data_IF_535274641835
#
_entry.id   IF_535274641835
#
_cell.length_a   1.000
_cell.length_b   1.000
_cell.length_c   1.000
_cell.angle_alpha   90.00
_cell.angle_beta   90.00
_cell.angle_gamma   90.00
#
_symmetry.space_group_name_H-M   'P 1'
#
loop_
_entity.id
_entity.type
_entity.pdbx_description
1 polymer ?
#
# COMPACT_ATOMS: atom_id res chain seq x y z
N UNK A 1 -14.30 13.00 -10.41
CA UNK A 1 -13.37 12.79 -10.45
C UNK A 1 -12.07 12.77 -11.90
N UNK A 2 -11.23 13.89 -11.29
CA UNK A 2 -10.29 14.05 -12.20
C UNK A 2 -9.37 13.04 -12.33
N UNK A 3 -9.21 12.54 -14.41
CA UNK A 3 -7.68 11.57 -14.41
C UNK A 3 -7.15 12.44 -15.77
N UNK A 4 -5.87 12.39 -15.01
CA UNK A 4 -4.81 13.16 -15.53
C UNK A 4 -4.49 12.00 -16.74
N UNK A 5 -4.63 11.91 -18.31
CA UNK A 5 -4.95 11.19 -19.14
C UNK A 5 -2.90 10.47 -19.60
N UNK A 6 -2.47 11.44 -19.39
CA UNK A 6 -0.83 11.72 -19.84
C UNK A 6 -0.21 10.73 -18.59
N UNK A 7 -0.49 10.25 -17.54
CA UNK A 7 -0.16 9.33 -16.32
C UNK A 7 -0.26 7.97 -16.87
N UNK A 8 0.51 7.06 -16.36
CA UNK A 8 -0.20 5.72 -16.33
C UNK A 8 -0.86 5.26 -14.70
N UNK A 9 -1.43 4.08 -15.59
CA UNK A 9 -2.74 4.03 -14.01
C UNK A 9 -2.22 2.51 -14.16
N UNK A 10 -1.64 2.17 -12.55
CA UNK A 10 -1.88 0.83 -12.20
C UNK A 10 -3.04 0.43 -10.88
N UNK A 11 -3.64 -1.05 -10.88
CA UNK A 11 -4.46 -1.50 -10.22
C UNK A 11 -3.29 -2.62 -9.28
N UNK A 12 -3.43 -1.61 -7.95
CA UNK A 12 -2.31 -2.79 -7.02
C UNK A 12 -3.50 -3.71 -6.09
N UNK A 13 -3.40 -5.23 -6.33
CA UNK A 13 -4.16 -5.64 -4.75
C UNK A 13 -3.33 -5.95 -3.71
N UNK A 14 -4.22 -6.04 -2.75
CA UNK A 14 -3.63 -5.96 -1.80
C UNK A 14 -4.42 -6.71 -1.01
N UNK A 15 -3.81 -7.66 -0.31
CA UNK A 15 -4.80 -8.87 0.94
C UNK A 15 -5.06 -7.48 2.28
N UNK A 16 -6.55 -7.91 2.54
CA UNK A 16 -7.09 -7.41 3.98
C UNK A 16 -6.21 -6.86 5.05
N UNK A 17 -5.44 -7.94 5.71
CA UNK A 17 -4.82 -7.93 6.35
C UNK A 17 -3.51 -6.97 6.45
N UNK A 18 -3.14 -6.85 5.11
CA UNK A 18 -1.97 -5.46 5.03
C UNK A 18 -2.44 -3.95 4.76
N UNK A 19 -3.76 -4.19 4.22
CA UNK A 19 -4.82 -3.09 4.00
C UNK A 19 -5.28 -2.50 5.17
N UNK A 20 -5.79 -3.57 5.87
CA UNK A 20 -6.04 -1.98 7.34
C UNK A 20 -5.08 -1.38 7.75
N UNK A 21 -3.64 -2.16 7.67
CA UNK A 21 -2.42 -1.64 8.49
C UNK A 21 -1.62 -0.48 7.53
N UNK A 22 -1.94 -0.66 6.82
CA UNK A 22 -1.48 0.17 5.46
C UNK A 22 -2.53 1.80 4.97
N UNK A 23 -3.40 1.51 5.43
CA UNK A 23 -4.82 2.28 5.20
C UNK A 23 -5.98 2.07 6.32
N UNK A 24 -6.06 2.30 7.81
CA UNK A 24 -6.74 2.45 8.61
C UNK A 24 -7.95 3.09 8.30
N UNK A 25 -7.91 3.82 7.56
CA UNK A 25 -9.05 5.55 7.48
C UNK A 25 -9.89 4.92 6.30
N UNK A 26 -9.64 3.83 5.58
CA UNK A 26 -10.23 3.63 4.40
C UNK A 26 -10.80 1.85 4.35
N UNK A 27 -10.93 1.20 5.80
CA UNK A 27 -11.42 0.60 5.80
C UNK A 27 -13.15 -0.19 5.52
N UNK A 28 -13.64 -1.18 5.57
CA UNK A 28 -14.69 -1.71 5.02
C UNK A 28 -15.29 -1.61 6.71
N UNK A 29 -16.90 -0.47 6.65
CA UNK A 29 -17.92 -0.91 7.84
C UNK A 29 -17.52 -2.22 8.45
N UNK A 30 -17.92 -2.99 7.42
CA UNK A 30 -18.32 -4.04 8.35
C UNK A 30 -17.24 -4.76 8.80
N UNK A 31 -15.83 -4.38 8.91
CA UNK A 31 -15.18 -4.69 10.00
C UNK A 31 -14.82 -5.02 11.23
N UNK A 32 -14.44 -5.52 11.98
CA UNK A 32 -14.59 -5.90 13.72
C UNK A 32 -13.48 -4.34 13.81
N UNK A 33 -14.08 -3.43 14.69
CA UNK A 33 -13.02 -2.23 15.32
C UNK A 33 -11.71 -3.21 16.19
N UNK A 34 -11.11 -3.88 15.54
CA UNK A 34 -9.69 -4.22 16.48
C UNK A 34 -9.26 -2.69 16.73
N UNK A 35 -9.00 -2.61 17.84
CA UNK A 35 -8.54 -1.18 18.11
C UNK A 35 -7.32 -0.99 17.36
N UNK A 36 -7.15 -0.44 16.32
CA UNK A 36 -5.76 -0.14 15.77
C UNK A 36 -4.97 0.97 16.79
N UNK A 37 -4.28 0.48 17.39
CA UNK A 37 -3.52 0.97 18.18
C UNK A 37 -3.12 2.58 17.33
N UNK A 38 -3.11 3.93 17.79
CA UNK A 38 -3.11 5.09 16.88
C UNK A 38 -1.76 5.45 17.19
N UNK A 39 -0.72 4.69 16.19
CA UNK A 39 0.43 4.69 16.05
C UNK A 39 0.25 6.00 15.20
N UNK A 40 0.69 6.97 15.32
CA UNK A 40 1.36 8.53 14.36
C UNK A 40 1.90 8.44 13.17
N UNK A 41 2.19 7.32 12.66
CA UNK A 41 2.55 7.00 11.09
C UNK A 41 1.39 6.67 10.34
N UNK A 42 0.66 6.11 11.04
CA UNK A 42 -0.65 5.35 10.13
C UNK A 42 -1.68 6.60 9.48
N UNK A 43 -1.62 7.50 10.42
CA UNK A 43 -1.99 8.79 9.43
C UNK A 43 -1.47 10.02 8.74
N UNK A 44 -0.45 8.90 8.27
CA UNK A 44 0.42 9.81 7.26
C UNK A 44 0.19 9.56 6.22
N UNK A 45 -0.23 11.21 5.38
CA UNK A 45 -0.22 10.93 3.66
C UNK A 45 0.68 10.05 2.81
N UNK A 46 1.60 9.70 3.37
CA UNK A 46 3.06 9.20 2.57
C UNK A 46 2.88 7.73 3.18
N UNK A 47 2.92 6.79 2.57
CA UNK A 47 3.18 5.30 2.66
C UNK A 47 4.03 4.71 1.98
N UNK A 48 4.55 3.65 2.34
CA UNK A 48 5.52 2.82 2.12
C UNK A 48 5.36 1.60 1.91
N UNK A 49 4.78 0.67 0.87
CA UNK A 49 4.66 0.01 -0.19
C UNK A 49 5.74 -1.34 -0.59
N UNK A 50 5.95 -2.06 0.39
CA UNK A 50 7.11 -3.24 0.11
C UNK A 50 6.55 -4.31 -0.78
N UNK A 51 7.30 -4.79 -1.84
CA UNK A 51 7.16 -6.15 -2.82
C UNK A 51 8.14 -6.64 -3.17
N UNK A 52 7.78 -8.17 -3.96
CA UNK A 52 8.81 -8.69 -4.83
C UNK A 52 7.80 -8.53 -6.12
N UNK A 53 7.50 -7.66 -6.61
CA UNK A 53 6.86 -7.78 -7.90
C UNK A 53 7.51 -6.84 -9.01
N UNK A 54 8.29 -7.75 -10.08
CA UNK A 54 9.08 -6.99 -10.63
C UNK A 54 8.37 -5.63 -11.85
N UNK A 55 6.91 -5.81 -12.45
CA UNK A 55 6.26 -4.56 -12.62
C UNK A 55 6.33 -3.45 -12.05
N UNK A 56 6.81 -3.46 -10.82
CA UNK A 56 6.62 -2.08 -10.39
C UNK A 56 7.51 -1.40 -10.74
N UNK A 57 8.95 -1.93 -11.03
CA UNK A 57 9.49 -1.36 -11.39
C UNK A 57 9.38 -0.12 -12.74
N UNK A 58 8.25 -0.39 -13.03
CA UNK A 58 7.97 0.60 -14.36
C UNK A 58 7.41 1.61 -14.00
N UNK A 59 6.99 1.88 -12.62
CA UNK A 59 6.67 2.55 -12.16
C UNK A 59 7.18 3.60 -12.11
N UNK A 60 6.74 4.85 -12.09
CA UNK A 60 6.89 6.37 -12.30
C UNK A 60 6.44 7.46 -11.67
N UNK A 61 7.39 8.41 -11.06
CA UNK A 61 6.81 9.42 -10.30
C UNK A 61 5.79 10.17 -10.85
N UNK A 62 4.56 10.11 -10.43
CA UNK A 62 2.99 10.49 -10.56
C UNK A 62 2.81 10.01 -11.13
N UNK A 63 3.06 8.50 -11.33
CA UNK A 63 1.74 7.71 -12.01
C UNK A 63 1.35 7.40 -10.97
N UNK A 64 -0.55 6.83 -11.07
CA UNK A 64 -1.82 6.80 -10.18
C UNK A 64 -1.67 5.16 -9.75
N UNK A 65 -1.40 5.12 -8.65
CA UNK A 65 -2.02 3.38 -8.36
C UNK A 65 -3.71 3.40 -7.56
N UNK A 66 -4.04 2.69 -8.00
CA UNK A 66 -5.80 2.14 -7.28
C UNK A 66 -5.38 1.13 -6.64
N UNK A 67 -5.62 1.38 -5.86
CA UNK A 67 -5.21 0.16 -4.35
C UNK A 67 -6.83 -0.46 -4.24
N UNK A 68 -6.70 -1.85 -4.42
CA UNK A 68 -7.66 -2.92 -4.75
C UNK A 68 -7.69 -3.73 -3.54
N UNK A 69 -8.43 -3.69 -2.33
CA UNK A 69 -8.10 -4.73 -1.43
C UNK A 69 -9.11 -6.17 -1.98
N UNK A 70 -8.36 -7.45 -1.90
CA UNK A 70 -8.84 -8.39 -2.20
C UNK A 70 -9.80 -8.79 -1.13
N UNK A 71 -10.71 -10.12 -1.46
CA UNK A 71 -11.57 -10.45 -0.39
C UNK A 71 -10.89 -11.26 0.76
N UNK A 72 -11.67 -11.65 2.22
CA UNK A 72 -10.58 -12.31 3.25
C UNK A 72 -10.87 -13.54 3.50
N UNK A 73 -11.63 -14.25 2.16
CA UNK A 73 -12.10 -15.70 2.25
C UNK A 73 -13.41 -15.80 2.93
N UNK A 74 -13.73 -14.87 3.95
CA UNK A 74 -15.27 -15.47 4.62
C UNK A 74 -16.54 -15.49 4.14
N UNK A 75 -16.24 -15.31 2.60
CA UNK A 75 -17.78 -15.11 2.29
C UNK A 75 -17.43 -14.43 0.36
N UNK A 76 -18.31 -14.51 -0.30
CA UNK A 76 -18.60 -14.11 -2.00
C UNK A 76 -17.84 -12.30 -2.25
N UNK A 77 -16.85 -12.30 -2.83
CA UNK A 77 -15.59 -11.43 -2.64
C UNK A 77 -16.58 -10.03 -3.55
N UNK A 78 -17.97 -10.51 -4.11
CA UNK A 78 -18.72 -8.97 -4.43
C UNK A 78 -19.03 -7.74 -3.33
N UNK A 79 -19.10 -8.55 -1.94
CA UNK A 79 -19.54 -7.77 -0.89
C UNK A 79 -18.42 -7.58 0.20
N UNK A 80 -17.50 -8.54 -0.37
CA UNK A 80 -16.08 -8.54 0.82
C UNK A 80 -14.48 -7.88 0.02
N UNK A 81 -14.78 -7.16 -1.24
CA UNK A 81 -13.50 -6.51 -1.88
C UNK A 81 -13.69 -5.38 -2.38
N UNK A 82 -12.62 -4.81 -2.82
CA UNK A 82 -12.83 -3.19 -2.88
C UNK A 82 -11.87 -2.28 -3.44
N UNK A 83 -12.22 -1.30 -4.43
CA UNK A 83 -11.47 -0.36 -4.99
C UNK A 83 -11.46 0.57 -3.30
N UNK A 84 -10.60 1.13 -2.36
CA UNK A 84 -11.09 2.11 -1.39
C UNK A 84 -9.85 2.61 -1.26
N UNK A 85 -9.00 3.34 -2.04
CA UNK A 85 -7.67 4.12 -1.92
C UNK A 85 -6.79 4.30 -3.17
N UNK A 86 -6.70 5.38 -3.57
CA UNK A 86 -6.16 6.22 -4.72
C UNK A 86 -4.54 6.94 -4.23
N UNK A 87 -3.81 6.55 -4.53
CA UNK A 87 -2.15 7.13 -4.12
C UNK A 87 -1.49 7.65 -5.85
N UNK A 88 -0.69 8.31 -5.58
CA UNK A 88 0.53 8.77 -6.37
C UNK A 88 1.89 8.02 -6.49
N UNK A 89 2.58 7.48 -7.04
CA UNK A 89 3.99 7.08 -6.84
C UNK A 89 5.00 8.53 -6.60
N UNK A 90 5.31 8.37 -5.42
CA UNK A 90 6.33 9.26 -5.00
C UNK A 90 7.54 9.20 -5.57
N UNK A 91 8.37 7.45 -4.97
CA UNK A 91 9.17 7.58 -5.45
C UNK A 91 9.16 5.46 -5.74
N UNK A 92 10.00 5.11 -6.48
CA UNK A 92 10.17 3.64 -6.05
C UNK A 92 11.87 2.92 -6.16
N UNK A 93 12.23 2.18 -5.22
CA UNK A 93 13.55 2.24 -4.87
C UNK A 93 13.65 0.05 -4.91
N UNK A 94 15.04 0.12 -5.11
CA UNK A 94 15.12 -1.34 -5.06
C UNK A 94 16.05 -1.99 -3.58
N UNK A 95 15.93 -3.06 -2.71
CA UNK A 95 16.32 -2.87 -2.15
C UNK A 95 18.09 -2.98 -1.97
N UNK A 96 18.65 -3.43 -3.23
CA UNK A 96 20.17 -3.75 -3.54
C UNK A 96 20.45 -1.75 -3.55
N UNK A 97 20.00 -1.16 -3.10
CA UNK A 97 20.43 0.52 -3.19
C UNK A 97 20.54 0.58 -1.86
N UNK A 98 20.10 -0.11 -0.84
CA UNK A 98 20.52 0.32 0.89
C UNK A 98 21.64 -1.30 1.21
N UNK A 99 23.07 -0.49 1.50
CA UNK A 99 23.98 -1.14 2.46
C UNK A 99 23.48 -1.60 3.71
N UNK A 100 22.49 -1.60 4.69
CA UNK A 100 22.68 -1.77 5.75
C UNK A 100 21.45 -1.60 5.59
N UNK A 101 20.48 -2.68 7.09
CA UNK A 101 19.16 -2.32 7.65
C UNK A 101 19.27 -0.90 8.46
N UNK A 102 20.34 -0.28 8.99
CA UNK A 102 20.09 0.97 9.43
C UNK A 102 20.03 2.27 7.96
N UNK A 103 20.07 2.16 7.22
CA UNK A 103 20.18 2.68 6.26
C UNK A 103 19.02 3.05 5.86
N UNK A 104 18.50 1.65 5.46
CA UNK A 104 16.78 1.22 4.86
C UNK A 104 15.92 2.41 5.55
N UNK A 105 16.21 1.62 6.73
CA UNK A 105 15.70 2.58 8.34
C UNK A 105 15.41 4.00 8.42
N UNK A 106 16.93 4.62 8.46
CA UNK A 106 17.08 6.30 8.71
C UNK A 106 16.71 7.19 7.69
N UNK A 107 16.65 6.37 6.62
CA UNK A 107 15.84 7.42 4.97
C UNK A 107 14.44 6.54 5.01
N UNK A 108 13.55 7.61 5.87
CA UNK A 108 11.88 7.22 6.32
C UNK A 108 11.17 6.93 5.46
N UNK A 109 11.85 5.97 4.13
CA UNK A 109 10.74 5.82 3.28
C UNK A 109 11.16 3.44 2.98
N UNK A 110 11.34 3.05 3.78
CA UNK A 110 11.01 1.46 3.69
C UNK A 110 11.78 1.18 5.23
N UNK A 111 10.41 -0.12 5.65
CA UNK A 111 10.75 -0.89 6.81
C UNK A 111 11.01 -2.30 6.46
N UNK A 112 12.03 -3.13 7.18
CA UNK A 112 12.23 -4.27 6.43
C UNK A 112 10.97 -5.28 6.51
N UNK A 113 10.40 -5.74 5.86
CA UNK A 113 9.76 -7.42 6.39
C UNK A 113 11.24 -8.54 6.60
N UNK A 114 11.39 -8.98 7.62
CA UNK A 114 11.58 -10.08 8.32
C UNK A 114 10.44 -10.86 8.43
N UNK A 115 10.14 -11.80 7.58
CA UNK A 115 9.70 -12.60 8.46
C UNK A 115 9.97 -14.28 7.48
N UNK A 116 10.67 -15.43 8.05
CA UNK A 116 11.53 -16.52 7.40
C UNK A 116 12.25 -16.24 6.46
#
# INVERSE_FOLDING_TARGET
MIVNKAKNKYLLSIYPEFHTRLFPDSRLLTESPNIVQDVSHTNSIHKIYICAMQDVLHMKRGDIIVIYRTADKQGPARYRSVINSLCIVEEVRVINEFSTLETLVNNPLILPLRDQ
#
